data_IF_958106928633
#
_entry.id   IF_958106928633
#
_cell.length_a   1.000
_cell.length_b   1.000
_cell.length_c   1.000
_cell.angle_alpha   90.00
_cell.angle_beta   90.00
_cell.angle_gamma   90.00
#
_symmetry.space_group_name_H-M   'P 1'
#
loop_
_entity.id
_entity.type
_entity.pdbx_description
1 polymer ?
#
# COMPACT_ATOMS: atom_id res chain seq x y z
N UNK A 1 3.94 16.38 -1.31
CA UNK A 1 3.33 15.82 -0.66
C UNK A 1 3.95 14.27 -0.30
N UNK A 2 3.66 13.61 0.75
CA UNK A 2 4.19 12.35 0.88
C UNK A 2 3.00 11.30 1.58
N UNK A 3 2.66 10.13 0.95
CA UNK A 3 1.78 9.04 1.14
C UNK A 3 2.32 8.05 1.50
N UNK A 4 1.58 7.41 2.66
CA UNK A 4 2.21 5.72 2.69
C UNK A 4 0.70 5.68 2.42
N UNK A 5 0.56 4.02 1.69
CA UNK A 5 -0.71 3.28 0.86
C UNK A 5 -0.25 2.05 2.16
N UNK A 6 -1.43 1.79 3.04
CA UNK A 6 -1.46 0.87 3.91
C UNK A 6 -2.60 -0.44 2.90
N UNK A 7 -1.92 -1.72 2.53
CA UNK A 7 -2.24 -2.47 1.98
C UNK A 7 -2.90 -3.46 3.14
N UNK A 8 -4.64 -3.92 3.31
CA UNK A 8 -5.11 -4.48 4.10
C UNK A 8 -5.31 -6.19 3.45
N UNK A 9 -5.52 -6.88 4.38
CA UNK A 9 -5.77 -8.50 3.85
C UNK A 9 -7.24 -8.67 3.54
N UNK A 10 -7.81 -7.83 3.03
CA UNK A 10 -9.46 -8.66 2.82
C UNK A 10 -9.51 -8.33 1.45
N UNK A 11 -8.63 -8.46 0.69
CA UNK A 11 -9.03 -8.91 -0.94
C UNK A 11 -9.79 -10.23 -1.25
N UNK A 12 -11.08 -10.37 -1.73
CA UNK A 12 -11.59 -11.94 -2.07
C UNK A 12 -11.12 -12.15 -2.90
N UNK A 13 -9.89 -11.75 -3.22
CA UNK A 13 -9.24 -12.95 -4.32
C UNK A 13 -7.78 -12.62 -4.32
N UNK A 14 -7.03 -13.62 -4.68
CA UNK A 14 -5.66 -13.75 -4.58
C UNK A 14 -5.19 -12.48 -5.81
N UNK A 15 -4.35 -12.28 -6.05
CA UNK A 15 -4.05 -10.77 -7.17
C UNK A 15 -2.91 -11.90 -7.65
N UNK A 16 -2.47 -11.99 -9.40
CA UNK A 16 -1.83 -13.07 -9.80
C UNK A 16 -0.44 -12.05 -10.06
N UNK A 17 0.83 -12.76 -10.30
CA UNK A 17 1.87 -12.39 -10.45
C UNK A 17 1.92 -10.85 -11.81
N UNK A 18 0.98 -11.36 -12.81
CA UNK A 18 0.94 -10.64 -13.93
C UNK A 18 0.07 -8.96 -13.58
N UNK A 19 -0.82 -9.02 -12.86
CA UNK A 19 -1.45 -7.96 -12.41
C UNK A 19 -0.71 -7.11 -11.48
N UNK A 20 0.32 -7.93 -10.36
CA UNK A 20 1.25 -7.08 -10.06
C UNK A 20 2.26 -6.22 -10.78
N UNK A 21 2.62 -7.02 -11.39
CA UNK A 21 4.00 -6.72 -12.85
C UNK A 21 2.76 -5.51 -13.63
N UNK A 22 2.24 -5.61 -14.12
CA UNK A 22 1.27 -4.41 -14.57
C UNK A 22 1.37 -3.52 -13.59
N UNK A 23 0.68 -3.64 -12.11
CA UNK A 23 0.88 -2.64 -11.34
C UNK A 23 2.13 -1.49 -11.53
N UNK A 24 3.00 -1.97 -11.03
CA UNK A 24 4.39 -1.88 -10.62
C UNK A 24 5.33 -1.19 -11.54
N UNK A 25 4.51 -1.52 -13.12
CA UNK A 25 5.11 -0.69 -14.42
C UNK A 25 4.50 0.53 -14.63
N UNK A 26 3.21 0.49 -14.04
CA UNK A 26 2.81 1.75 -14.06
C UNK A 26 2.90 2.92 -12.89
N UNK A 27 3.42 1.88 -11.65
CA UNK A 27 3.76 2.70 -10.51
C UNK A 27 5.04 3.34 -10.93
N UNK A 28 6.05 2.68 -11.38
CA UNK A 28 6.69 3.17 -11.79
C UNK A 28 7.03 4.42 -12.57
N UNK A 29 6.51 4.03 -13.68
CA UNK A 29 5.91 4.92 -14.77
C UNK A 29 5.48 6.72 -14.49
N UNK A 30 4.81 5.92 -13.24
CA UNK A 30 4.29 7.98 -12.65
C UNK A 30 4.95 8.52 -12.11
N UNK A 31 6.40 8.01 -11.80
CA UNK A 31 7.41 9.22 -11.18
C UNK A 31 7.04 9.27 -9.67
N UNK A 32 5.60 8.67 -9.17
CA UNK A 32 5.50 9.15 -8.05
C UNK A 32 5.74 8.00 -6.80
N UNK A 33 6.03 6.79 -7.70
CA UNK A 33 6.49 5.38 -6.46
C UNK A 33 7.80 5.43 -6.09
N UNK A 34 7.97 5.47 -4.82
CA UNK A 34 8.88 5.62 -3.57
C UNK A 34 9.43 4.09 -3.41
N UNK A 35 8.61 3.04 -3.54
CA UNK A 35 8.97 1.82 -3.33
C UNK A 35 7.95 1.31 -2.35
N UNK A 36 8.14 -0.30 -1.72
CA UNK A 36 7.19 -0.66 -1.19
C UNK A 36 7.49 -2.15 -0.77
N UNK A 37 6.95 -3.08 0.08
CA UNK A 37 7.08 -4.46 0.57
C UNK A 37 5.95 -5.06 0.92
N UNK A 38 6.01 -6.15 0.56
CA UNK A 38 5.30 -7.04 1.70
C UNK A 38 5.25 -6.76 3.13
N UNK A 39 4.53 -7.47 3.85
CA UNK A 39 5.23 -7.36 5.38
C UNK A 39 4.84 -8.84 5.84
N UNK A 40 5.98 -9.10 6.26
CA UNK A 40 6.38 -10.44 7.05
C UNK A 40 5.75 -11.10 8.62
N UNK A 41 6.29 -11.53 9.30
CA UNK A 41 6.41 -11.81 10.39
C UNK A 41 6.42 -10.71 11.53
N UNK A 42 5.83 -9.97 12.69
CA UNK A 42 6.16 -9.52 13.48
C UNK A 42 6.60 -9.50 14.58
N UNK A 43 7.48 -9.11 15.09
CA UNK A 43 8.04 -8.80 16.90
C UNK A 43 7.30 -7.52 17.64
N UNK A 44 7.28 -7.70 18.38
CA UNK A 44 6.25 -6.50 19.47
C UNK A 44 7.65 -6.25 20.69
N UNK A 45 7.90 -4.40 20.85
CA UNK A 45 8.73 -4.52 21.56
C UNK A 45 7.99 -3.31 22.69
N UNK A 46 7.97 -3.61 23.91
CA UNK A 46 7.12 -2.66 24.77
C UNK A 46 6.56 -3.15 26.09
N UNK A 47 6.33 -2.65 26.90
CA UNK A 47 5.56 -3.47 28.65
C UNK A 47 4.02 -3.36 28.32
N UNK A 48 3.63 -2.42 27.33
CA UNK A 48 2.16 -2.58 27.21
C UNK A 48 1.22 -3.42 26.19
N UNK A 49 0.77 -4.44 26.08
CA UNK A 49 -0.59 -5.28 25.45
C UNK A 49 -0.53 -4.17 24.45
N UNK A 50 0.16 -4.42 22.96
CA UNK A 50 -0.92 -3.67 21.54
C UNK A 50 -1.56 -4.21 20.74
N UNK A 51 -2.86 -3.95 20.18
CA UNK A 51 -2.99 -4.89 19.19
C UNK A 51 -2.18 -5.82 18.00
N UNK A 52 -2.59 -6.54 17.41
CA UNK A 52 -1.11 -7.30 16.57
C UNK A 52 -1.88 -6.45 14.96
N UNK A 53 -1.56 -5.25 15.00
CA UNK A 53 -2.43 -3.79 13.44
C UNK A 53 -1.42 -5.30 11.75
N UNK A 54 -0.31 -5.72 11.63
CA UNK A 54 0.37 -6.41 11.22
C UNK A 54 -0.90 -7.94 10.53
N UNK A 55 -1.92 -8.17 11.77
CA UNK A 55 -1.97 -9.22 11.48
C UNK A 55 -3.61 -8.98 10.01
N UNK A 56 -4.05 -7.31 9.93
CA UNK A 56 -4.72 -7.31 8.99
C UNK A 56 -3.95 -6.66 7.63
N UNK A 57 -2.65 -5.96 8.32
CA UNK A 57 -1.50 -5.05 6.91
C UNK A 57 -1.04 -6.21 6.40
N UNK A 58 -1.42 -6.57 5.18
CA UNK A 58 -0.35 -7.26 4.61
C UNK A 58 1.15 -6.85 3.44
N UNK A 59 1.21 -5.22 3.58
CA UNK A 59 1.93 -4.19 2.56
C UNK A 59 1.78 -2.91 3.11
N UNK A 60 2.85 -2.69 2.05
CA UNK A 60 2.82 -0.89 2.50
C UNK A 60 3.49 -0.35 0.70
N UNK A 61 3.37 0.73 0.50
CA UNK A 61 4.01 1.41 -0.07
C UNK A 61 3.95 2.95 -0.15
N UNK A 62 5.12 3.44 -0.37
CA UNK A 62 5.38 5.02 -0.44
C UNK A 62 5.02 5.80 -1.82
N UNK A 63 4.61 7.00 -2.07
CA UNK A 63 4.63 8.04 -2.83
C UNK A 63 4.74 9.19 -2.65
N UNK A 64 5.52 9.80 -3.81
CA UNK A 64 5.64 11.58 -3.15
C UNK A 64 4.93 12.34 -4.56
N UNK A 65 3.81 13.05 -4.10
CA UNK A 65 3.00 13.59 -5.15
C UNK A 65 2.51 14.49 -4.53
N UNK A 66 2.32 15.94 -5.59
CA UNK A 66 1.35 17.74 -5.03
C UNK A 66 -0.07 17.13 -5.90
N UNK A 67 -0.07 15.71 -6.65
CA UNK A 67 -1.28 16.18 -7.16
C UNK A 67 -2.40 14.26 -6.87
N UNK A 68 -2.56 14.53 -5.52
CA UNK A 68 -3.65 13.68 -4.87
C UNK A 68 -4.51 12.86 -5.88
N UNK A 69 -5.12 13.82 -6.54
CA UNK A 69 -5.78 12.92 -7.69
C UNK A 69 -5.53 12.02 -8.22
N UNK A 70 -4.60 11.91 -8.72
CA UNK A 70 -3.14 11.05 -9.69
C UNK A 70 -3.14 9.84 -9.08
N UNK A 71 -2.68 10.07 -7.66
CA UNK A 71 -2.44 9.26 -6.86
C UNK A 71 -3.30 8.32 -6.74
N UNK A 72 -4.78 8.83 -6.66
CA UNK A 72 -5.82 7.72 -6.54
C UNK A 72 -6.18 7.78 -7.31
N UNK A 73 -6.08 7.79 -8.58
CA UNK A 73 -6.38 7.03 -9.58
C UNK A 73 -5.16 5.99 -9.95
N UNK A 74 -4.40 6.07 -9.56
CA UNK A 74 -3.14 4.93 -9.83
C UNK A 74 -3.45 4.12 -8.15
N UNK A 75 -3.90 4.15 -7.64
CA UNK A 75 -4.40 3.14 -6.50
C UNK A 75 -5.82 2.77 -6.61
N UNK A 76 -6.54 3.34 -7.40
CA UNK A 76 -7.61 2.33 -7.92
C UNK A 76 -7.09 1.17 -9.41
N UNK A 77 -6.24 1.28 -9.95
CA UNK A 77 -5.68 0.04 -10.86
C UNK A 77 -5.21 -0.73 -9.80
N UNK A 78 -4.81 -0.82 -8.37
CA UNK A 78 -3.80 -1.76 -7.51
C UNK A 78 -4.25 -3.22 -7.70
N UNK A 79 -4.04 -4.10 -7.47
CA UNK A 79 -4.46 -5.44 -7.94
C UNK A 79 -5.63 -5.48 -6.57
N UNK A 80 -4.91 -5.41 -5.25
CA UNK A 80 -5.73 -5.02 -4.20
C UNK A 80 -7.37 -4.70 -4.08
N UNK A 81 -7.64 -3.54 -4.38
CA UNK A 81 -8.65 -2.92 -4.92
C UNK A 81 -9.56 -3.30 -5.96
N UNK A 82 -9.00 -4.03 -7.26
CA UNK A 82 -9.63 -4.28 -8.52
C UNK A 82 -9.98 -6.07 -7.83
N UNK A 83 -9.41 -6.31 -6.75
CA UNK A 83 -10.21 -7.81 -5.92
C UNK A 83 -11.01 -7.43 -4.68
N UNK A 84 -11.47 -6.42 -4.39
CA UNK A 84 -12.94 -5.78 -3.73
C UNK A 84 -11.91 -5.51 -2.31
N UNK A 85 -10.37 -5.58 -2.29
CA UNK A 85 -9.61 -5.38 -1.15
C UNK A 85 -9.62 -3.64 -0.53
N UNK A 86 -9.02 -3.28 0.52
CA UNK A 86 -8.88 -1.89 0.85
C UNK A 86 -7.24 -1.68 0.70
N UNK A 87 -6.93 -0.17 -0.28
CA UNK A 87 -6.14 0.12 0.33
C UNK A 87 -6.50 1.84 1.50
N UNK A 88 -6.02 1.72 2.36
CA UNK A 88 -5.94 3.13 3.46
C UNK A 88 -4.70 3.97 3.37
N UNK A 89 -5.14 4.81 2.88
CA UNK A 89 -3.98 5.92 2.38
C UNK A 89 -3.39 7.46 3.56
N UNK A 90 -2.42 7.77 3.20
CA UNK A 90 -2.27 8.42 4.81
C UNK A 90 -1.30 9.18 4.42
N UNK A 91 -1.32 10.52 4.89
CA UNK A 91 -0.68 11.54 4.60
C UNK A 91 0.87 11.73 5.74
N UNK A 92 2.11 11.52 4.72
CA UNK A 92 2.93 11.96 5.49
C UNK A 92 3.66 13.07 6.48
N UNK A 93 4.06 13.87 6.94
CA UNK A 93 4.29 14.60 7.70
C UNK A 93 5.56 15.37 6.64
N UNK A 94 6.28 16.13 6.20
CA UNK A 94 7.31 16.42 5.28
C UNK A 94 8.20 16.90 6.37
N UNK A 95 9.74 16.25 6.38
CA UNK A 95 10.60 16.99 6.93
C UNK A 95 11.63 17.81 6.69
#
# INVERSE_FOLDING_TARGET
>A
MEYIALIHKDADHEASREEWDSFFKAAGASGMFRGGSAIGHSCKLGEKEAPSMTEYIGGFMRFDTDELAKLLELLAEHPVTKHGGTIELCEMPLT
#
